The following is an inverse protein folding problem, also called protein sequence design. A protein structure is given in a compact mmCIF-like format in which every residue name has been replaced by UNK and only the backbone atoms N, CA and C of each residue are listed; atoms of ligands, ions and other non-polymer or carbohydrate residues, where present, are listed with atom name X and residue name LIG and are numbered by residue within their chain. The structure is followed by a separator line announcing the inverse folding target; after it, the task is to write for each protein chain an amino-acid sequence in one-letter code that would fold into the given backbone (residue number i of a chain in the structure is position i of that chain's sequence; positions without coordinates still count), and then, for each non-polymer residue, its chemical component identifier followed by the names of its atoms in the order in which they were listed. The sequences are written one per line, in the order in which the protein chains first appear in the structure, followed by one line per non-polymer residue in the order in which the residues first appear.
data_IF_452869591338
#
_entry.id   IF_452869591338
#
_cell.length_a   1.000
_cell.length_b   1.000
_cell.length_c   1.000
_cell.angle_alpha   90.00
_cell.angle_beta   90.00
_cell.angle_gamma   90.00
#
_symmetry.space_group_name_H-M   'P 1'
#
loop_
_entity.id
_entity.type
_entity.pdbx_description
1 polymer ?
#
# COMPACT_ATOMS: atom_id res chain seq x y z
N UNK A 1 -22.29 -2.26 3.25
CA UNK A 1 -21.27 -2.94 3.40
C UNK A 1 -20.29 -2.21 3.97
N UNK A 2 -19.67 -2.69 4.92
CA UNK A 2 -19.05 -1.67 5.87
C UNK A 2 -17.72 -1.39 4.97
N UNK A 3 -17.46 -0.12 4.78
CA UNK A 3 -16.30 0.57 4.59
C UNK A 3 -15.47 0.27 5.42
N UNK A 4 -14.79 -0.35 6.04
CA UNK A 4 -13.29 -0.29 6.69
C UNK A 4 -12.43 0.36 5.84
N UNK A 5 -12.94 1.52 6.11
CA UNK A 5 -12.00 2.73 5.49
C UNK A 5 -10.42 2.49 6.71
N UNK A 6 -9.79 1.54 6.17
CA UNK A 6 -8.26 1.76 6.44
C UNK A 6 -7.41 2.52 6.01
N UNK A 7 -7.23 3.52 6.94
CA UNK A 7 -6.10 4.52 6.41
C UNK A 7 -4.76 3.88 6.03
N UNK A 8 -4.78 4.31 4.50
CA UNK A 8 -3.36 3.92 4.35
C UNK A 8 -1.98 4.38 4.45
N UNK A 9 -1.79 5.54 5.06
CA UNK A 9 -0.74 6.00 5.33
C UNK A 9 -0.11 5.05 7.04
N UNK A 10 -0.64 4.83 7.64
CA UNK A 10 -0.27 3.92 9.00
C UNK A 10 0.00 3.07 8.59
N UNK A 11 -0.96 2.15 7.91
CA UNK A 11 -1.45 1.07 7.48
C UNK A 11 0.39 0.61 6.43
N UNK A 12 0.53 1.38 5.66
CA UNK A 12 2.21 1.85 5.04
C UNK A 12 3.11 2.06 5.66
N UNK A 13 2.63 2.20 7.11
CA UNK A 13 4.10 2.54 8.27
C UNK A 13 4.44 1.36 8.77
N UNK A 14 3.14 0.58 9.18
CA UNK A 14 2.86 -0.82 10.14
C UNK A 14 3.87 -1.79 9.17
N UNK A 15 3.69 -2.01 8.17
CA UNK A 15 4.72 -2.90 7.25
C UNK A 15 5.97 -3.22 7.64
N UNK A 16 6.36 -4.44 7.78
CA UNK A 16 7.62 -4.93 7.88
C UNK A 16 8.15 -5.25 6.84
N UNK A 17 9.52 -5.72 6.82
CA UNK A 17 10.16 -5.38 5.78
C UNK A 17 9.68 -7.38 5.21
N UNK A 18 9.18 -7.12 4.10
CA UNK A 18 8.66 -8.93 3.46
C UNK A 18 7.30 -8.21 3.64
N UNK A 19 6.50 -8.14 4.35
CA UNK A 19 5.36 -7.71 4.39
C UNK A 19 4.41 -7.60 3.34
N UNK A 20 3.30 -7.49 3.09
CA UNK A 20 2.37 -7.41 1.75
C UNK A 20 0.98 -7.15 2.32
N UNK A 21 0.30 -5.94 1.95
CA UNK A 21 -0.87 -5.56 2.19
C UNK A 21 -1.83 -5.31 0.90
N UNK A 22 -3.11 -5.35 0.78
CA UNK A 22 -4.15 -5.56 -0.05
C UNK A 22 -4.89 -4.14 0.35
N UNK A 23 -4.88 -3.42 -1.18
CA UNK A 23 -6.25 -2.57 -0.61
C UNK A 23 -7.41 -2.36 -2.10
N UNK A 24 -8.22 -1.67 -1.93
CA UNK A 24 -8.83 -1.63 -2.78
C UNK A 24 -8.54 -0.63 -4.45
N UNK A 25 -8.91 -1.16 -5.44
CA UNK A 25 -8.36 -0.40 -6.65
C UNK A 25 -8.52 1.18 -6.56
N UNK A 26 -9.27 1.49 -6.06
CA UNK A 26 -10.18 3.00 -6.15
C UNK A 26 -9.41 3.30 -5.31
N UNK A 27 -8.40 2.83 -4.09
CA UNK A 27 -7.39 3.80 -3.61
C UNK A 27 -6.21 3.81 -4.23
N UNK A 28 -5.94 3.16 -5.50
CA UNK A 28 -4.46 2.89 -6.07
C UNK A 28 -3.96 4.02 -6.17
N UNK A 29 -4.57 5.50 -6.82
CA UNK A 29 -3.69 6.67 -6.62
C UNK A 29 -2.88 7.01 -5.02
N UNK A 30 -4.08 7.15 -4.53
CA UNK A 30 -3.37 7.40 -2.84
C UNK A 30 -2.09 6.58 -2.63
N UNK A 31 -2.54 5.01 -2.91
CA UNK A 31 -1.90 3.99 -2.00
C UNK A 31 -0.39 4.22 -2.78
N UNK A 32 0.05 4.25 -4.33
CA UNK A 32 1.18 4.50 -5.08
C UNK A 32 1.80 5.98 -4.43
N UNK A 33 1.34 6.88 -4.33
CA UNK A 33 1.55 8.53 -3.99
C UNK A 33 2.55 8.12 -2.66
N UNK A 34 1.46 7.70 -1.84
CA UNK A 34 1.98 7.98 -0.14
C UNK A 34 3.34 6.24 0.24
N UNK A 35 3.19 5.69 -0.98
CA UNK A 35 3.74 4.68 -0.87
C UNK A 35 5.34 5.40 -1.11
N UNK A 36 5.53 5.88 -2.38
CA UNK A 36 6.46 6.88 -3.08
C UNK A 36 6.95 7.88 -1.63
N UNK A 37 5.88 8.45 -1.20
CA UNK A 37 6.26 9.78 -0.29
C UNK A 37 7.19 9.01 1.46
N UNK A 38 6.48 8.44 1.67
CA UNK A 38 6.59 7.55 2.99
C UNK A 38 8.38 6.84 2.20
N UNK A 39 8.35 5.84 1.56
CA UNK A 39 9.93 5.17 0.81
C UNK A 39 10.97 6.40 0.80
N UNK A 40 10.35 8.00 0.81
CA UNK A 40 11.60 8.58 0.43
C UNK A 40 11.35 8.86 2.19
N UNK A 41 10.72 9.49 2.88
CA UNK A 41 10.71 10.65 4.22
C UNK A 41 11.11 8.88 4.73
N UNK A 42 11.23 7.65 4.97
CA UNK A 42 12.02 6.77 5.74
C UNK A 42 12.42 6.04 5.67
N UNK A 43 13.38 6.25 4.35
CA UNK A 43 13.96 5.47 3.68
C UNK A 43 14.13 4.00 3.57
N UNK A 44 12.69 4.15 3.27
CA UNK A 44 12.21 2.33 2.87
C UNK A 44 11.97 2.36 1.00
N UNK A 45 11.98 0.90 0.75
CA UNK A 45 11.18 0.77 -0.45
C UNK A 45 9.70 0.01 -0.65
N UNK A 46 8.84 0.35 -1.37
CA UNK A 46 7.67 0.13 -1.69
C UNK A 46 7.73 -0.52 -2.81
N UNK A 47 7.33 -1.53 -3.36
CA UNK A 47 6.57 -2.56 -4.41
C UNK A 47 5.20 -2.36 -4.82
N UNK A 48 4.80 -2.20 -5.69
CA UNK A 48 3.34 -2.46 -5.64
C UNK A 48 2.81 -3.31 -6.81
N UNK A 49 1.99 -3.87 -6.79
CA UNK A 49 1.51 -5.10 -7.73
C UNK A 49 -0.36 -4.75 -8.02
N UNK A 50 -0.80 -4.96 -8.73
CA UNK A 50 -2.11 -4.58 -9.30
C UNK A 50 -2.45 -6.31 -9.67
N UNK A 51 -3.84 -6.52 -9.26
CA UNK A 51 -4.19 -7.72 -9.67
C UNK A 51 -5.53 -6.94 -10.23
N UNK A 52 -6.21 -7.47 -11.39
CA UNK A 52 -7.42 -7.02 -12.08
C UNK A 52 -8.54 -7.80 -11.93
N UNK A 53 -7.96 -8.95 -11.37
CA UNK A 53 -9.27 -10.11 -11.34
C UNK A 53 -10.13 -9.73 -9.75
N UNK A 54 -9.14 -9.71 -9.12
CA UNK A 54 -9.68 -9.14 -7.75
C UNK A 54 -9.82 -7.53 -7.41
N UNK A 55 -9.80 -6.97 -8.33
CA UNK A 55 -9.58 -4.92 -8.05
C UNK A 55 -8.96 -4.66 -7.02
N UNK A 56 -8.06 -5.44 -6.87
CA UNK A 56 -6.98 -5.00 -5.75
C UNK A 56 -5.33 -3.96 -5.78
N UNK A 57 -5.00 -3.72 -5.26
CA UNK A 57 -3.43 -3.02 -5.29
C UNK A 57 -2.74 -3.73 -4.38
N UNK A 58 -2.02 -4.55 -4.58
CA UNK A 58 -0.81 -5.22 -3.59
C UNK A 58 0.26 -4.34 -3.12
N UNK A 59 0.44 -3.34 -1.84
CA UNK A 59 1.91 -3.30 -2.04
C UNK A 59 2.78 -3.85 -0.47
N UNK A 60 3.77 -4.05 -1.46
CA UNK A 60 4.83 -4.95 -0.37
C UNK A 60 5.98 -4.27 -0.18
N UNK A 61 6.47 -4.54 0.97
CA UNK A 61 7.82 -3.22 1.76
C UNK A 61 8.79 -4.23 1.63
N UNK A 62 10.19 -3.87 0.50
CA UNK A 62 11.04 -4.49 0.08
C UNK A 62 11.94 -4.12 1.16
N UNK A 63 12.53 -3.23 1.41
CA UNK A 63 13.24 -2.82 2.66
C UNK A 63 13.01 -1.68 3.46
#
# INVERSE_FOLDING_TARGET
MNEISTKIRPALVSLEVGESMEFPIEKMKSVRTQASELGMILNRQFKTRTNRETHTIMVTRVS
#
